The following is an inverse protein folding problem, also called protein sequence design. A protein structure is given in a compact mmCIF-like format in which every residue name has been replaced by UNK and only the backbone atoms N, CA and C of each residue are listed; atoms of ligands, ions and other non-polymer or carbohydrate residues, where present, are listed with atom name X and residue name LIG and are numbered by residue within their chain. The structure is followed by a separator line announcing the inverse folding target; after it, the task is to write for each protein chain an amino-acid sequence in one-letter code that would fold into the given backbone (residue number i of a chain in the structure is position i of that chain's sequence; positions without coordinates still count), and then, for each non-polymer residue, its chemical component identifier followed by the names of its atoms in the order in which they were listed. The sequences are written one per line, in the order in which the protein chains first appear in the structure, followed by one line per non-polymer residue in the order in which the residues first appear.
data_IF_996133482066
#
_entry.id   IF_996133482066
#
_cell.length_a   1.000
_cell.length_b   1.000
_cell.length_c   1.000
_cell.angle_alpha   90.00
_cell.angle_beta   90.00
_cell.angle_gamma   90.00
#
_symmetry.space_group_name_H-M   'P 1'
#
loop_
_entity.id
_entity.type
_entity.pdbx_description
1 polymer ?
#
# COMPACT_ATOMS: atom_id res chain seq x y z
N UNK A 1 -3.70 -11.47 18.28
CA UNK A 1 -5.10 -11.05 16.88
C UNK A 1 -4.68 -11.31 15.77
N UNK A 2 -5.17 -11.98 15.23
CA UNK A 2 -5.49 -12.34 13.90
C UNK A 2 -4.73 -10.93 12.96
N UNK A 3 -4.35 -11.00 11.98
CA UNK A 3 -4.04 -9.88 11.20
C UNK A 3 -4.81 -9.68 10.17
N UNK A 4 -5.76 -8.34 10.26
CA UNK A 4 -6.72 -8.28 9.03
C UNK A 4 -5.92 -7.94 7.40
N UNK A 5 -6.21 -8.45 6.88
CA UNK A 5 -6.30 -8.55 5.40
C UNK A 5 -6.80 -7.44 4.36
N UNK A 6 -6.71 -6.84 3.89
CA UNK A 6 -7.69 -6.80 2.30
C UNK A 6 -7.06 -6.34 1.35
N UNK A 7 -7.44 -7.70 0.27
CA UNK A 7 -6.45 -8.20 -0.98
C UNK A 7 -7.69 -6.94 -1.39
N UNK A 8 -6.76 -6.35 -2.92
CA UNK A 8 -7.67 -6.16 -3.92
C UNK A 8 -7.32 -6.22 -5.41
N UNK A 9 -7.71 -6.86 -5.86
CA UNK A 9 -7.50 -7.36 -7.55
C UNK A 9 -8.14 -6.33 -8.40
N UNK A 10 -7.29 -5.81 -8.98
CA UNK A 10 -7.57 -4.20 -9.55
C UNK A 10 -8.30 -4.71 -10.68
N UNK A 11 -8.82 -5.78 -11.33
CA UNK A 11 -9.88 -6.44 -12.06
C UNK A 11 -11.24 -6.97 -12.11
N UNK A 12 -10.87 -7.49 -10.35
CA UNK A 12 -12.27 -8.16 -10.61
C UNK A 12 -12.77 -7.98 -8.40
N UNK A 13 -12.41 -7.05 -8.35
CA UNK A 13 -12.84 -6.59 -7.07
C UNK A 13 -11.89 -7.07 -5.88
N UNK A 14 -12.78 -6.97 -4.62
CA UNK A 14 -11.76 -6.83 -3.17
C UNK A 14 -12.38 -8.16 -2.52
N UNK A 15 -11.70 -8.51 -1.33
CA UNK A 15 -11.79 -9.62 -0.32
C UNK A 15 -11.69 -8.66 0.88
N UNK A 16 -11.87 -9.02 1.88
CA UNK A 16 -11.40 -8.52 3.49
C UNK A 16 -10.99 -9.65 4.10
N UNK A 17 -10.55 -10.45 4.64
CA UNK A 17 -10.23 -11.71 5.33
C UNK A 17 -8.80 -11.43 6.93
N UNK A 18 -8.87 -12.52 7.23
CA UNK A 18 -7.74 -12.28 8.61
C UNK A 18 -7.00 -13.81 8.41
N UNK A 19 -5.22 -13.05 8.41
CA UNK A 19 -4.71 -14.33 8.51
C UNK A 19 -4.14 -15.06 9.37
N UNK A 20 -3.80 -16.17 8.64
CA UNK A 20 -3.21 -17.13 9.93
C UNK A 20 -2.72 -16.75 11.51
N UNK A 21 -3.32 -17.42 12.48
CA UNK A 21 -2.62 -16.95 13.50
C UNK A 21 -1.13 -16.69 13.52
N UNK A 22 -0.60 -17.91 13.29
CA UNK A 22 0.70 -18.16 13.09
C UNK A 22 1.95 -16.98 12.60
N UNK A 23 0.84 -16.13 11.11
CA UNK A 23 1.64 -14.61 10.77
C UNK A 23 1.91 -13.43 12.02
N UNK A 24 0.75 -13.74 12.75
CA UNK A 24 1.05 -12.68 14.25
C UNK A 24 2.12 -13.00 15.05
N UNK A 25 2.12 -14.55 15.30
CA UNK A 25 2.89 -14.89 16.70
C UNK A 25 4.46 -15.20 16.24
N UNK A 26 4.41 -15.81 14.91
CA UNK A 26 5.88 -16.04 14.05
C UNK A 26 6.59 -14.87 13.59
N UNK A 27 6.03 -14.27 12.79
CA UNK A 27 6.34 -12.92 12.02
C UNK A 27 6.28 -11.42 12.48
N UNK A 28 5.51 -11.21 13.71
CA UNK A 28 4.55 -10.05 13.84
C UNK A 28 3.89 -8.82 13.32
N UNK A 29 4.07 -8.67 11.90
CA UNK A 29 3.49 -8.18 11.11
C UNK A 29 4.44 -6.93 10.12
N UNK A 30 4.01 -5.88 9.90
CA UNK A 30 4.62 -5.24 9.05
C UNK A 30 5.47 -6.33 8.22
N UNK A 31 7.00 -6.04 7.92
CA UNK A 31 7.66 -6.84 6.82
C UNK A 31 7.57 -8.36 6.74
N UNK A 32 7.12 -8.86 8.21
CA UNK A 32 7.32 -10.19 8.54
C UNK A 32 6.02 -10.98 7.92
N UNK A 33 4.73 -10.12 7.70
CA UNK A 33 3.71 -10.52 6.75
C UNK A 33 3.70 -10.35 5.72
N UNK A 34 4.42 -9.99 5.19
CA UNK A 34 4.72 -9.29 3.63
C UNK A 34 5.28 -10.51 3.31
N UNK A 35 6.87 -10.74 4.06
CA UNK A 35 7.61 -11.97 3.49
C UNK A 35 6.70 -13.22 3.76
N UNK A 36 6.03 -13.64 4.47
CA UNK A 36 4.92 -14.78 4.50
C UNK A 36 3.93 -14.58 3.49
N UNK A 37 3.74 -13.82 3.06
CA UNK A 37 2.22 -13.92 1.71
C UNK A 37 3.05 -13.83 0.87
N UNK A 38 3.96 -13.26 0.31
CA UNK A 38 5.24 -13.78 -0.62
C UNK A 38 5.60 -14.49 -1.01
N UNK A 39 6.05 -15.52 0.21
CA UNK A 39 6.39 -16.98 0.30
C UNK A 39 5.02 -17.86 -0.59
N UNK A 40 4.12 -17.59 0.45
CA UNK A 40 3.00 -18.51 0.31
C UNK A 40 1.84 -18.34 -1.29
N UNK A 41 2.32 -16.71 -1.64
CA UNK A 41 0.83 -16.63 -2.36
C UNK A 41 1.39 -16.27 -3.90
N UNK A 42 2.94 -15.73 -3.76
CA UNK A 42 3.73 -15.57 -5.17
C UNK A 42 4.36 -16.86 -5.79
N UNK A 43 3.76 -16.96 -7.06
CA UNK A 43 4.58 -18.29 -8.16
C UNK A 43 6.46 -17.78 -8.08
N UNK A 44 7.32 -18.76 -7.43
CA UNK A 44 8.40 -18.78 -7.72
C UNK A 44 8.37 -18.10 -8.63
N UNK A 45 8.18 -18.11 -9.91
CA UNK A 45 8.92 -17.77 -11.27
C UNK A 45 7.79 -16.83 -11.75
N UNK A 46 7.08 -15.68 -11.12
CA UNK A 46 6.24 -14.67 -11.44
C UNK A 46 7.20 -13.69 -11.92
N UNK A 47 7.29 -13.10 -13.24
CA UNK A 47 7.70 -11.80 -13.88
C UNK A 47 7.77 -10.61 -12.75
N UNK A 48 8.48 -9.83 -12.37
CA UNK A 48 8.26 -8.50 -11.82
C UNK A 48 7.31 -7.48 -12.12
N UNK A 49 6.87 -7.22 -14.11
CA UNK A 49 6.16 -6.44 -14.04
C UNK A 49 5.19 -7.10 -14.88
N UNK A 50 4.49 -7.80 -13.88
CA UNK A 50 3.51 -8.64 -13.74
C UNK A 50 1.79 -8.52 -13.53
N UNK A 51 0.09 -8.51 -14.06
CA UNK A 51 -0.15 -8.68 -13.00
C UNK A 51 -0.43 -9.86 -11.89
N UNK A 52 0.14 -10.61 -12.10
CA UNK A 52 0.23 -12.10 -10.91
C UNK A 52 1.38 -11.40 -10.00
N UNK A 53 2.34 -10.68 -10.21
CA UNK A 53 3.15 -10.02 -8.76
C UNK A 53 2.08 -9.28 -7.75
N UNK A 54 2.88 -9.68 -6.83
CA UNK A 54 1.85 -8.71 -5.72
C UNK A 54 2.77 -7.69 -4.91
N UNK A 55 2.07 -6.75 -4.95
CA UNK A 55 2.22 -5.30 -4.38
C UNK A 55 1.53 -5.07 -3.02
N UNK A 56 2.47 -5.44 -2.02
CA UNK A 56 1.56 -5.20 -0.73
C UNK A 56 1.90 -4.69 0.26
N UNK A 57 1.49 -3.54 0.98
CA UNK A 57 1.52 -2.35 1.76
C UNK A 57 1.10 -3.60 3.52
N UNK A 58 2.11 -3.20 4.49
CA UNK A 58 1.78 -3.73 5.76
C UNK A 58 2.23 -2.21 6.98
N UNK A 59 1.27 -2.33 7.62
CA UNK A 59 1.20 -1.22 8.40
C UNK A 59 2.23 -1.85 9.74
N UNK A 60 3.04 -1.18 10.47
CA UNK A 60 3.77 -1.83 12.08
C UNK A 60 2.80 -2.18 12.36
N UNK A 61 2.91 -2.84 13.33
CA UNK A 61 1.80 -3.24 14.54
C UNK A 61 1.85 -2.48 15.66
N UNK A 62 2.85 -1.74 15.54
CA UNK A 62 2.60 -0.11 16.76
C UNK A 62 1.82 0.89 16.03
N UNK A 63 1.38 0.59 14.62
CA UNK A 63 1.32 1.43 13.63
C UNK A 63 -0.41 1.84 14.68
N UNK A 64 -0.81 3.27 14.56
CA UNK A 64 -1.85 3.76 15.08
C UNK A 64 -1.68 3.94 16.39
N UNK A 65 -1.64 3.13 17.41
CA UNK A 65 -1.24 3.21 18.92
C UNK A 65 -0.90 4.94 19.19
N UNK A 66 -1.33 5.37 20.48
CA UNK A 66 0.01 6.03 21.34
C UNK A 66 1.03 6.29 21.25
N UNK A 67 1.70 5.19 20.92
CA UNK A 67 3.25 5.06 20.87
C UNK A 67 4.12 6.32 20.21
N UNK A 68 4.64 6.69 20.91
CA UNK A 68 5.68 8.05 19.56
C UNK A 68 6.60 6.98 18.51
N UNK A 69 6.40 8.17 17.29
CA UNK A 69 6.69 7.49 16.25
C UNK A 69 6.53 5.87 15.42
N UNK A 70 5.32 6.02 15.89
CA UNK A 70 4.99 4.56 14.91
C UNK A 70 4.12 3.93 13.79
N UNK A 71 3.76 5.18 13.50
CA UNK A 71 2.61 5.39 12.29
C UNK A 71 2.98 5.08 10.73
N UNK A 72 4.48 4.33 11.04
CA UNK A 72 4.91 3.84 9.44
C UNK A 72 3.97 2.71 8.83
N UNK A 73 4.87 2.26 7.55
CA UNK A 73 4.36 0.94 6.96
C UNK A 73 5.74 0.36 6.34
N UNK A 74 5.94 -0.59 5.68
CA UNK A 74 6.51 -1.15 4.87
C UNK A 74 5.56 -1.52 3.75
N UNK A 75 6.33 -1.59 2.57
CA UNK A 75 5.68 -2.00 1.27
C UNK A 75 6.81 -3.29 0.55
N UNK A 76 6.49 -4.29 0.19
CA UNK A 76 7.15 -4.96 -0.44
C UNK A 76 6.55 -5.71 -1.47
N UNK A 77 7.03 -6.56 -2.33
CA UNK A 77 7.13 -6.96 -3.64
C UNK A 77 8.29 -7.56 -4.31
N UNK A 78 8.26 -8.60 -5.23
CA UNK A 78 9.55 -8.90 -6.03
C UNK A 78 9.38 -7.54 -6.82
N UNK A 79 10.98 -7.26 -6.66
CA UNK A 79 11.54 -6.06 -7.33
C UNK A 79 11.85 -6.21 -8.81
N UNK A 80 11.37 -5.30 -9.75
CA UNK A 80 12.30 -5.52 -11.26
C UNK A 80 13.71 -4.59 -11.14
N UNK A 81 14.08 -4.22 -10.17
CA UNK A 81 15.27 -3.99 -9.71
C UNK A 81 16.48 -5.29 -9.77
N UNK A 82 15.89 -6.39 -8.88
CA UNK A 82 16.94 -6.83 -8.54
C UNK A 82 16.38 -8.46 -9.04
N UNK A 83 14.89 -8.42 -9.18
CA UNK A 83 14.41 -10.05 -9.74
C UNK A 83 14.22 -11.02 -8.18
N UNK A 84 14.60 -10.42 -7.15
CA UNK A 84 14.23 -10.79 -5.70
C UNK A 84 13.38 -10.39 -5.17
N UNK A 85 12.57 -10.48 -3.87
CA UNK A 85 11.83 -9.62 -3.14
C UNK A 85 12.55 -8.21 -2.30
N UNK A 86 12.00 -7.29 -2.79
CA UNK A 86 12.39 -5.92 -2.46
C UNK A 86 11.42 -5.43 -1.58
N UNK A 87 11.44 -4.81 -0.29
CA UNK A 87 10.92 -4.36 0.40
C UNK A 87 11.41 -2.39 0.72
N UNK A 88 10.40 -2.00 0.92
CA UNK A 88 10.85 0.02 1.08
C UNK A 88 9.49 0.15 2.71
N UNK A 89 10.46 1.13 3.05
CA UNK A 89 9.75 1.28 4.48
C UNK A 89 9.25 3.55 4.43
N UNK A 90 8.55 3.22 4.58
CA UNK A 90 8.32 5.32 5.25
C UNK A 90 7.42 5.10 6.25
N UNK A 91 7.71 6.58 7.34
CA UNK A 91 7.25 6.85 8.28
C UNK A 91 6.02 7.38 7.86
N UNK A 92 5.07 8.53 8.56
CA UNK A 92 3.73 8.95 8.10
C UNK A 92 2.22 8.37 8.90
N UNK A 93 1.52 9.20 8.51
CA UNK A 93 0.19 8.66 9.15
C UNK A 93 -0.35 7.91 8.07
N UNK A 94 0.08 6.67 7.22
CA UNK A 94 -0.73 6.84 6.06
C UNK A 94 -0.53 5.12 6.66
N UNK A 95 0.12 4.10 7.02
CA UNK A 95 0.14 3.21 8.25
C UNK A 95 -1.15 3.32 9.63
N UNK A 96 -0.85 3.87 10.13
CA UNK A 96 -1.84 4.23 10.73
C UNK A 96 -3.04 4.51 10.69
N UNK A 97 -3.51 5.23 9.92
CA UNK A 97 -5.05 5.48 9.05
C UNK A 97 -5.21 4.17 8.16
N UNK A 98 -4.90 3.07 7.84
CA UNK A 98 -4.79 1.94 7.42
C UNK A 98 -5.66 0.84 8.49
N UNK A 99 -4.41 0.88 9.73
CA UNK A 99 -4.95 0.37 10.57
C UNK A 99 -6.49 0.47 11.32
N UNK A 100 -6.64 1.98 11.07
CA UNK A 100 -7.73 2.36 12.04
C UNK A 100 -9.00 2.16 10.82
N UNK A 101 -8.89 1.62 9.50
CA UNK A 101 -9.49 1.22 8.93
C UNK A 101 -10.18 0.05 9.02
N UNK A 102 -9.31 -1.11 9.71
CA UNK A 102 -9.49 -2.25 9.94
C UNK A 102 -8.64 -3.16 9.20
N UNK A 103 -7.15 -2.65 8.69
CA UNK A 103 -6.63 -3.23 8.00
C UNK A 103 -5.12 -3.24 8.34
N UNK A 104 -4.56 -4.61 8.77
CA UNK A 104 -3.44 -4.71 9.22
C UNK A 104 -2.39 -4.26 7.75
N UNK A 105 -2.49 -5.36 6.62
CA UNK A 105 -2.10 -5.79 5.19
C UNK A 105 -2.92 -4.88 4.21
N UNK A 106 -2.61 -4.46 3.42
CA UNK A 106 -3.14 -4.58 1.77
C UNK A 106 -2.63 -4.97 0.75
N UNK A 107 -2.87 -5.96 0.20
CA UNK A 107 -2.34 -7.21 -0.83
C UNK A 107 -3.08 -6.40 -2.35
N UNK A 108 -2.15 -6.05 -3.09
CA UNK A 108 -2.61 -5.58 -4.76
C UNK A 108 -2.02 -6.73 -5.08
N UNK A 109 -3.09 -6.88 -6.35
CA UNK A 109 -2.92 -7.68 -7.58
C UNK A 109 -3.52 -7.55 -9.13
N UNK A 110 -3.32 -8.80 -9.77
CA UNK A 110 -3.91 -7.72 -11.03
C UNK A 110 -3.51 -6.35 -11.44
N UNK A 111 -3.77 -5.46 -12.90
CA UNK A 111 -3.89 -4.47 -13.07
C UNK A 111 -5.30 -4.42 -13.82
N UNK A 112 -5.38 -2.74 -13.26
CA UNK A 112 -5.94 -1.80 -13.90
C UNK A 112 -6.89 -1.95 -15.68
N UNK A 113 -7.94 -1.55 -16.21
CA UNK A 113 -7.51 -1.47 -17.64
C UNK A 113 -6.97 -0.21 -17.58
N UNK A 114 -7.41 0.82 -16.79
CA UNK A 114 -6.49 2.00 -16.82
C UNK A 114 -6.12 2.97 -15.74
N UNK A 115 -5.85 4.41 -15.80
CA UNK A 115 -4.90 4.90 -15.00
C UNK A 115 -6.16 4.94 -13.19
N UNK A 116 -5.74 4.65 -12.49
CA UNK A 116 -6.79 4.65 -11.35
C UNK A 116 -6.58 5.24 -10.21
N UNK A 117 -7.08 5.23 -9.12
CA UNK A 117 -6.21 5.51 -7.86
C UNK A 117 -7.54 4.52 -6.97
N UNK A 118 -7.25 4.34 -5.49
CA UNK A 118 -7.77 3.10 -4.84
C UNK A 118 -7.92 3.97 -3.76
N UNK A 119 -9.43 4.24 -3.53
CA UNK A 119 -9.74 4.79 -2.33
C UNK A 119 -10.80 3.94 -1.22
N UNK A 120 -10.16 3.60 0.39
CA UNK A 120 -10.46 3.01 0.82
C UNK A 120 -10.85 3.78 2.63
N UNK A 121 -12.07 3.92 2.39
CA UNK A 121 -13.07 4.52 3.35
C UNK A 121 -14.09 3.39 4.74
N UNK A 122 -13.54 3.26 5.85
CA UNK A 122 -14.50 1.98 6.74
C UNK A 122 -14.32 0.83 5.35
N UNK A 123 -15.51 0.07 5.36
CA UNK A 123 -15.97 -0.61 4.68
C UNK A 123 -16.05 -0.55 2.97
N UNK A 124 -15.64 0.88 2.65
CA UNK A 124 -16.03 1.52 1.06
C UNK A 124 -15.01 1.58 0.17
N UNK A 125 -14.69 0.28 -0.50
CA UNK A 125 -13.37 0.43 -1.07
C UNK A 125 -13.71 0.55 -2.63
N UNK A 126 -12.89 1.24 -3.25
CA UNK A 126 -13.78 1.65 -4.41
C UNK A 126 -12.45 2.31 -5.23
N UNK A 127 -11.98 1.76 -6.63
CA UNK A 127 -11.46 2.17 -7.73
C UNK A 127 -12.02 3.64 -8.17
N UNK A 128 -11.14 4.60 -8.53
CA UNK A 128 -11.75 5.28 -9.20
C UNK A 128 -10.63 6.09 -10.24
N UNK A 129 -11.24 6.43 -11.27
CA UNK A 129 -9.83 7.37 -12.19
C UNK A 129 -8.91 8.20 -11.85
N UNK A 130 -8.18 8.18 -12.49
CA UNK A 130 -6.67 9.00 -12.14
C UNK A 130 -6.53 9.67 -13.22
N UNK A 131 -6.96 9.38 -14.41
CA UNK A 131 -6.44 10.31 -15.89
C UNK A 131 -5.86 11.70 -15.59
N UNK A 132 -6.76 12.18 -14.58
CA UNK A 132 -6.67 13.99 -14.37
C UNK A 132 -5.61 14.01 -12.97
N UNK A 133 -4.89 13.00 -12.55
CA UNK A 133 -3.31 13.24 -12.05
C UNK A 133 -2.31 12.62 -12.49
N UNK A 134 -2.42 12.09 -13.99
CA UNK A 134 -1.53 11.89 -14.65
C UNK A 134 -0.09 12.68 -15.37
N UNK A 135 1.13 12.31 -15.26
CA UNK A 135 1.54 13.22 -15.48
C UNK A 135 2.20 14.66 -13.78
N UNK A 136 1.45 14.18 -12.84
CA UNK A 136 1.86 15.10 -11.76
C UNK A 136 2.49 14.46 -11.46
N UNK A 137 3.38 15.55 -10.33
CA UNK A 137 4.23 14.92 -9.39
C UNK A 137 3.73 14.83 -7.86
N UNK A 138 4.13 13.34 -7.21
CA UNK A 138 3.70 13.20 -5.78
C UNK A 138 3.14 14.22 -4.67
N UNK A 139 3.79 15.75 -4.89
CA UNK A 139 2.92 16.68 -4.16
C UNK A 139 1.75 16.85 -4.55
N UNK A 140 1.86 17.44 -6.20
CA UNK A 140 0.65 17.82 -6.74
C UNK A 140 -0.34 16.84 -6.63
N UNK A 141 -0.27 15.59 -7.22
CA UNK A 141 -0.89 14.32 -6.75
C UNK A 141 -1.89 14.30 -5.30
N UNK A 142 -1.00 14.41 -4.30
CA UNK A 142 -1.65 14.92 -3.02
C UNK A 142 -2.19 15.95 -2.72
N UNK A 143 -1.39 17.00 -3.12
CA UNK A 143 -2.64 17.91 -3.07
C UNK A 143 -3.88 17.86 -3.41
N UNK A 144 -4.04 17.45 -4.60
CA UNK A 144 -4.89 17.47 -5.60
C UNK A 144 -6.11 16.51 -5.19
N UNK A 145 -5.78 15.39 -4.63
CA UNK A 145 -6.94 14.64 -4.28
C UNK A 145 -7.83 14.87 -2.58
N UNK A 146 -6.24 15.99 -1.90
CA UNK A 146 -6.90 16.16 -0.84
C UNK A 146 -7.92 17.28 -0.85
N UNK A 147 -7.82 17.97 -2.17
CA UNK A 147 -8.77 19.09 -2.63
C UNK A 147 -10.32 18.42 -3.12
N UNK A 148 -9.36 17.52 -3.76
CA UNK A 148 -10.90 16.45 -4.09
C UNK A 148 -11.84 15.91 -2.97
N UNK A 149 -11.21 15.38 -2.04
CA UNK A 149 -11.30 14.40 -0.81
C UNK A 149 -11.64 14.64 0.32
N UNK A 150 -11.07 15.78 0.28
CA UNK A 150 -10.91 16.38 2.19
C UNK A 150 -9.64 16.37 2.39
N UNK A 151 -9.06 17.08 3.69
CA UNK A 151 -7.62 16.84 4.12
C UNK A 151 -7.77 15.72 5.56
N UNK A 152 -8.52 15.02 5.42
CA UNK A 152 -8.54 13.65 6.53
C UNK A 152 -8.67 12.79 5.49
N UNK A 153 -7.76 12.99 4.62
CA UNK A 153 -7.15 11.17 4.00
C UNK A 153 -5.74 11.53 4.18
N UNK A 154 -5.16 9.93 4.09
CA UNK A 154 -4.02 9.93 3.90
C UNK A 154 -3.51 9.14 2.51
N UNK A 155 -2.24 9.65 1.75
CA UNK A 155 -2.48 8.84 0.01
C UNK A 155 -0.91 9.09 0.30
N UNK A 156 -0.59 7.63 -0.83
CA UNK A 156 0.37 7.14 -1.19
C UNK A 156 0.18 7.77 -3.00
N UNK A 157 1.10 7.84 -3.78
CA UNK A 157 1.39 8.25 -4.90
C UNK A 157 2.66 7.78 -5.65
N UNK A 158 2.35 7.43 -6.40
CA UNK A 158 3.61 7.55 -7.62
C UNK A 158 3.52 8.79 -8.36
N UNK A 159 4.84 9.39 -9.31
CA UNK A 159 4.96 10.20 -9.85
C UNK A 159 5.66 10.25 -11.66
N UNK A 160 5.96 10.95 -12.21
CA UNK A 160 5.98 10.73 -13.77
C UNK A 160 7.27 9.55 -13.83
N UNK A 161 8.26 9.48 -12.91
CA UNK A 161 9.08 8.63 -13.09
C UNK A 161 8.41 7.03 -12.97
N UNK A 162 7.52 6.73 -12.12
CA UNK A 162 6.78 5.52 -12.58
C UNK A 162 6.00 5.55 -13.45
N UNK A 163 5.33 6.44 -13.47
CA UNK A 163 3.91 6.93 -14.76
C UNK A 163 5.39 6.24 -16.31
N UNK A 164 6.67 6.69 -16.19
CA UNK A 164 7.90 6.42 -17.25
C UNK A 164 8.12 4.93 -17.26
N UNK A 165 7.95 4.04 -16.59
CA UNK A 165 8.66 2.54 -15.91
C UNK A 165 9.79 3.04 -15.78
N UNK A 166 10.40 4.00 -14.76
CA UNK A 166 11.15 3.86 -14.74
C UNK A 166 11.73 2.86 -13.19
N UNK A 167 12.78 1.86 -13.31
CA UNK A 167 12.97 0.72 -12.58
C UNK A 167 13.00 0.93 -10.81
N UNK A 168 13.44 1.97 -10.51
CA UNK A 168 13.40 2.83 -9.43
C UNK A 168 13.10 3.52 -8.75
N UNK A 169 11.54 4.06 -9.93
CA UNK A 169 10.58 4.78 -9.19
C UNK A 169 9.97 4.46 -7.60
N UNK A 170 9.75 5.36 -6.89
CA UNK A 170 9.47 5.40 -5.24
C UNK A 170 8.13 5.28 -5.52
N UNK A 171 7.69 5.23 -3.99
CA UNK A 171 6.31 5.96 -3.45
C UNK A 171 6.57 6.96 -3.05
N UNK A 172 5.96 7.45 -2.84
CA UNK A 172 5.49 8.89 -2.11
C UNK A 172 4.63 9.00 -1.00
N UNK A 173 4.36 8.46 0.29
CA UNK A 173 3.90 9.16 1.21
C UNK A 173 3.18 10.48 1.58
N UNK A 174 1.94 11.12 1.85
CA UNK A 174 1.44 12.43 2.19
C UNK A 174 2.50 13.51 1.29
N UNK A 175 2.85 13.32 0.06
CA UNK A 175 3.49 14.45 -0.45
C UNK A 175 5.52 14.41 -0.16
N UNK A 176 5.19 13.59 0.81
CA UNK A 176 6.67 14.34 1.39
C UNK A 176 7.65 12.79 2.12
N UNK A 177 7.07 12.08 2.42
CA UNK A 177 7.73 10.51 2.97
C UNK A 177 8.34 9.07 1.78
N UNK A 178 9.57 9.60 1.32
CA UNK A 178 9.43 9.02 0.44
C UNK A 178 9.63 7.44 0.89
N UNK A 179 9.00 6.22 0.28
CA UNK A 179 9.55 4.77 0.35
C UNK A 179 10.41 4.25 -0.01
N UNK A 180 11.43 3.93 0.83
CA UNK A 180 13.18 3.49 0.49
C UNK A 180 12.72 2.96 -0.73
N UNK A 181 13.93 2.67 -2.25
CA UNK A 181 13.39 2.56 -3.28
C UNK A 181 13.83 1.04 -3.41
N UNK A 182 12.87 0.04 -3.60
CA UNK A 182 12.98 -1.09 -4.01
C UNK A 182 12.31 -1.89 -5.43
N UNK A 183 12.15 -0.87 -6.00
CA UNK A 183 11.33 -0.69 -7.50
C UNK A 183 9.61 -1.15 -7.10
N UNK A 184 9.28 -0.77 -5.91
CA UNK A 184 7.55 -0.79 -5.69
C UNK A 184 6.85 0.59 -6.43
N UNK A 185 7.48 1.24 -6.58
CA UNK A 185 6.74 2.90 -7.30
C UNK A 185 6.47 2.03 -8.64
N UNK A 186 7.29 1.40 -9.53
CA UNK A 186 7.57 0.72 -10.91
C UNK A 186 6.79 -0.21 -11.08
N UNK A 187 6.35 -1.48 -10.00
CA UNK A 187 5.45 -2.20 -9.70
C UNK A 187 4.01 -2.02 -9.92
N UNK A 188 4.03 -0.72 -9.16
CA UNK A 188 2.52 0.12 -7.98
C UNK A 188 1.82 0.84 -9.69
N UNK A 189 3.40 1.44 -10.49
CA UNK A 189 2.80 1.77 -11.93
C UNK A 189 2.70 1.13 -12.93
N UNK A 190 3.16 -0.03 -13.25
CA UNK A 190 2.77 -1.04 -13.79
C UNK A 190 1.30 -1.88 -13.58
N UNK A 191 0.98 -1.87 -12.79
CA UNK A 191 -0.39 -2.31 -12.58
C UNK A 191 -1.60 -1.04 -12.51
N UNK A 192 -1.35 0.36 -13.46
CA UNK A 192 -2.18 1.49 -13.27
C UNK A 192 -2.49 2.05 -12.42
N UNK A 193 -1.95 1.90 -10.99
CA UNK A 193 -2.25 2.69 -9.90
C UNK A 193 -1.55 3.63 -9.35
N UNK A 194 -1.71 5.01 -9.64
CA UNK A 194 -1.32 6.09 -9.71
C UNK A 194 -1.38 6.21 -7.82
N UNK A 195 -2.77 6.51 -7.48
CA UNK A 195 -2.22 6.69 -5.83
C UNK A 195 -3.47 5.70 -5.01
N UNK A 196 -3.14 5.64 -3.79
CA UNK A 196 -3.69 4.70 -2.63
C UNK A 196 -3.88 5.86 -1.57
N UNK A 197 -5.58 5.71 -1.66
CA UNK A 197 -6.62 6.91 -0.07
C UNK A 197 -6.30 6.38 0.73
N UNK A 198 -6.50 6.39 1.75
CA UNK A 198 -7.09 5.82 2.82
C UNK A 198 -7.63 7.38 3.87
N UNK A 199 -8.91 7.07 3.71
CA UNK A 199 -9.22 7.86 5.01
C UNK A 199 -9.32 8.17 6.48
N UNK A 200 -8.49 8.83 6.86
CA UNK A 200 -8.05 8.84 8.21
C UNK A 200 -8.96 9.03 9.37
N UNK A 201 -9.41 8.19 10.22
CA UNK A 201 -10.32 7.68 11.46
C UNK A 201 -10.14 7.89 12.41
N UNK A 202 -10.85 7.86 13.76
CA UNK A 202 -10.92 8.21 14.93
C UNK A 202 -9.80 6.97 15.77
N UNK A 203 -9.03 7.03 16.53
CA UNK A 203 -7.58 5.83 16.73
C UNK A 203 -8.49 4.75 17.18
N UNK A 204 -8.06 3.36 17.29
CA UNK A 204 -8.51 2.02 17.80
C UNK A 204 -8.39 2.55 19.65
N UNK A 205 -9.39 1.62 19.67
CA UNK A 205 -8.68 1.18 21.29
C UNK A 205 -8.07 0.89 21.49
N UNK A 206 -7.44 1.65 23.06
CA UNK A 206 -5.85 0.57 23.40
C UNK A 206 -6.47 -0.63 24.03
N UNK A 207 -5.89 -1.99 23.82
CA UNK A 207 -6.12 -3.24 23.90
C UNK A 207 -5.76 -3.46 25.94
N UNK A 208 -5.13 -2.31 26.22
CA UNK A 208 -5.05 -1.89 27.73
C UNK A 208 -4.45 -1.02 28.34
N UNK A 209 -5.40 0.28 28.34
CA UNK A 209 -4.87 1.33 28.40
C UNK A 209 -3.77 1.86 29.70
#
# INVERSE_FOLDING_TARGET
MPLRSLTVDLARGHARQTLPDEVERDYLGGRGAIAWLLWHQLEPDTPPLSADNLLIFAAGPLAGSAVFATGGFTVGTRSPLTGGIGYGWAPGHWGAALRRNGIDVLVIRGEAPDWCYLLIDGDTVRLRSARHLIGRDTVATTAALSQELGSDVRILAIGPAGEAGVAYASIVAEGQYLVEPAGTGAVMADKKLKAIVVRDRAPLPAVDP
#
